data_IF_436641978256
#
_entry.id   IF_436641978256
#
_cell.length_a   1.000
_cell.length_b   1.000
_cell.length_c   1.000
_cell.angle_alpha   90.00
_cell.angle_beta   90.00
_cell.angle_gamma   90.00
#
_symmetry.space_group_name_H-M   'P 1'
#
loop_
_entity.id
_entity.type
_entity.pdbx_description
1 polymer ?
#
# COMPACT_ATOMS: atom_id res chain seq x y z
N UNK A 1 24.38 -16.82 30.75
CA UNK A 1 25.06 -17.66 29.68
C UNK A 1 24.23 -16.95 28.38
N UNK A 2 24.82 -16.69 27.73
CA UNK A 2 24.33 -15.99 26.40
C UNK A 2 23.78 -16.64 25.12
N UNK A 3 22.60 -16.27 24.87
CA UNK A 3 21.87 -16.98 23.69
C UNK A 3 21.85 -16.20 22.20
N UNK A 4 22.87 -15.40 22.16
CA UNK A 4 23.55 -14.94 20.90
C UNK A 4 24.19 -15.44 20.01
N UNK A 5 23.80 -16.57 19.28
CA UNK A 5 24.39 -16.89 17.78
C UNK A 5 23.77 -17.63 17.18
N UNK A 6 23.47 -17.65 15.98
CA UNK A 6 22.54 -18.49 15.08
C UNK A 6 21.65 -17.92 14.53
N UNK A 7 21.67 -17.35 13.69
CA UNK A 7 21.25 -17.14 12.30
C UNK A 7 20.78 -16.34 11.75
N UNK A 8 21.41 -15.86 10.39
CA UNK A 8 21.72 -15.17 9.53
C UNK A 8 20.59 -14.59 8.18
N UNK A 9 20.19 -13.38 8.23
CA UNK A 9 19.95 -12.60 6.75
C UNK A 9 18.33 -13.25 6.31
N UNK A 10 17.95 -14.20 7.03
CA UNK A 10 16.12 -14.33 6.78
C UNK A 10 15.26 -13.82 7.78
N UNK A 11 15.48 -13.04 8.96
CA UNK A 11 14.51 -12.67 10.06
C UNK A 11 13.75 -11.07 10.36
N UNK A 12 14.20 -10.49 8.85
CA UNK A 12 13.82 -8.80 8.83
C UNK A 12 12.60 -8.68 8.69
N UNK A 13 11.62 -10.00 8.39
CA UNK A 13 10.41 -9.66 7.80
C UNK A 13 9.93 -9.98 8.90
N UNK A 14 10.34 -11.30 9.99
CA UNK A 14 9.18 -11.49 10.85
C UNK A 14 9.32 -10.48 11.98
N UNK A 15 9.66 -9.78 12.34
CA UNK A 15 10.11 -8.42 13.44
C UNK A 15 8.85 -8.12 13.58
N UNK A 16 8.24 -7.42 12.67
CA UNK A 16 6.96 -6.48 12.27
C UNK A 16 5.85 -7.27 12.66
N UNK A 17 5.95 -8.92 12.40
CA UNK A 17 4.36 -9.25 12.69
C UNK A 17 4.00 -9.45 13.90
N UNK A 18 3.04 -9.24 14.29
CA UNK A 18 2.15 -8.94 15.84
C UNK A 18 2.57 -7.74 16.75
N UNK A 19 3.18 -6.99 15.79
CA UNK A 19 3.34 -5.65 16.60
C UNK A 19 2.21 -4.50 16.60
N UNK A 20 2.09 -3.92 17.83
CA UNK A 20 0.98 -3.16 17.83
C UNK A 20 1.42 -1.50 17.79
N UNK A 21 0.71 -0.71 17.16
CA UNK A 21 1.25 0.53 17.51
C UNK A 21 -0.47 1.47 17.35
N UNK A 22 -0.02 2.53 17.52
CA UNK A 22 -1.48 3.58 17.44
C UNK A 22 -1.33 4.45 16.53
N UNK A 23 -2.87 4.64 15.86
CA UNK A 23 -2.71 5.77 14.79
C UNK A 23 -4.09 6.71 14.97
N UNK A 24 -4.11 8.31 15.40
CA UNK A 24 -5.23 8.37 15.66
C UNK A 24 -6.40 8.00 16.87
N UNK A 25 -5.36 7.45 17.77
CA UNK A 25 -6.35 6.76 19.00
C UNK A 25 -6.76 5.10 18.79
N UNK A 26 -6.57 4.93 17.80
CA UNK A 26 -6.65 3.25 17.17
C UNK A 26 -5.73 2.71 16.97
N UNK A 27 -5.73 1.71 17.50
CA UNK A 27 -4.42 0.28 17.64
C UNK A 27 -4.41 -0.56 16.32
N UNK A 28 -3.62 -0.86 15.82
CA UNK A 28 -3.56 -1.62 14.84
C UNK A 28 -2.48 -2.42 15.03
N UNK A 29 -2.72 -4.28 14.52
CA UNK A 29 -1.34 -5.01 15.09
C UNK A 29 -1.35 -5.45 13.27
N UNK A 30 0.16 -5.34 13.13
CA UNK A 30 0.44 -5.98 11.60
C UNK A 30 0.41 -7.60 11.61
N UNK A 31 -0.20 -7.95 10.39
CA UNK A 31 -0.15 -9.54 10.24
C UNK A 31 1.12 -9.94 9.20
N UNK A 32 0.79 -10.10 7.98
CA UNK A 32 1.16 -10.28 6.96
C UNK A 32 1.92 -9.19 6.04
N UNK A 33 2.74 -9.46 5.50
CA UNK A 33 3.37 -8.39 4.60
C UNK A 33 2.59 -8.59 2.78
N UNK A 34 2.46 -7.66 2.41
CA UNK A 34 1.21 -7.84 0.97
C UNK A 34 2.12 -7.33 0.31
N UNK A 35 3.56 -6.59 0.66
CA UNK A 35 4.17 -5.83 -0.75
C UNK A 35 5.72 -5.19 0.22
N UNK A 36 6.51 -5.03 -0.77
CA UNK A 36 7.59 -4.24 -0.74
C UNK A 36 7.86 -3.17 -1.67
N UNK A 37 8.60 -2.09 -1.40
CA UNK A 37 8.96 -1.11 -2.69
C UNK A 37 10.52 -0.46 -2.06
N UNK A 38 10.71 0.40 -3.18
CA UNK A 38 12.23 1.13 -2.55
C UNK A 38 11.95 1.65 -1.17
N UNK A 39 10.63 2.46 -0.64
CA UNK A 39 10.41 3.16 0.39
C UNK A 39 10.41 2.40 1.43
N UNK A 40 9.96 0.98 1.41
CA UNK A 40 9.25 0.00 2.79
C UNK A 40 8.24 -0.58 2.15
N UNK A 41 7.47 -1.45 3.06
CA UNK A 41 6.86 -2.41 3.10
C UNK A 41 5.32 -2.43 3.25
N UNK A 42 4.73 -2.72 2.28
CA UNK A 42 2.89 -2.42 3.18
C UNK A 42 2.72 -3.86 3.62
N UNK A 43 1.94 -3.61 4.31
CA UNK A 43 1.45 -4.33 5.77
C UNK A 43 -0.29 -5.08 5.79
N UNK A 44 -0.55 -6.07 5.79
CA UNK A 44 -2.07 -7.16 6.39
C UNK A 44 -2.14 -6.03 7.94
N UNK A 45 -3.07 -5.53 8.17
CA UNK A 45 -3.36 -5.24 10.02
C UNK A 45 -4.54 -5.38 10.10
N UNK A 46 -5.14 -5.51 11.88
CA UNK A 46 -6.32 -5.33 12.04
C UNK A 46 -5.83 -4.91 13.47
N UNK A 47 -7.31 -3.74 13.31
CA UNK A 47 -7.53 -3.22 14.20
C UNK A 47 -8.29 -3.73 15.54
N UNK A 48 -7.98 -3.44 16.89
CA UNK A 48 -8.35 -3.83 18.19
C UNK A 48 -9.89 -4.25 17.91
N UNK A 49 -10.52 -3.53 17.01
CA UNK A 49 -12.64 -3.98 16.76
C UNK A 49 -12.29 -4.80 15.41
N UNK A 50 -11.28 -5.90 14.98
CA UNK A 50 -11.24 -6.26 14.02
C UNK A 50 -11.15 -5.93 12.72
N UNK A 51 -11.24 -4.47 12.35
CA UNK A 51 -11.34 -4.33 11.47
C UNK A 51 -9.93 -4.08 10.34
N UNK A 52 -9.97 -4.64 9.19
CA UNK A 52 -9.64 -4.83 8.11
C UNK A 52 -8.57 -3.53 7.95
N UNK A 53 -6.97 -3.47 7.79
CA UNK A 53 -6.32 -2.11 6.91
C UNK A 53 -5.29 -2.63 7.14
N UNK A 54 -4.46 -1.91 5.61
CA UNK A 54 -3.18 -1.44 5.54
C UNK A 54 -2.43 -1.02 5.64
N UNK A 55 -1.28 -0.93 6.17
CA UNK A 55 -0.12 -0.44 6.76
C UNK A 55 1.15 -0.23 5.84
N UNK A 56 1.82 1.00 6.20
CA UNK A 56 2.60 1.04 5.26
C UNK A 56 3.77 1.52 5.59
N UNK A 57 5.34 0.44 6.04
CA UNK A 57 6.01 0.95 6.82
C UNK A 57 7.07 1.35 6.26
N UNK A 58 7.76 2.42 6.56
CA UNK A 58 9.22 3.35 6.08
C UNK A 58 9.90 3.13 7.40
N UNK A 59 11.01 2.24 6.38
CA UNK A 59 12.52 2.14 7.90
C UNK A 59 13.30 3.07 7.06
N UNK A 60 13.36 4.20 8.34
CA UNK A 60 14.36 5.83 8.12
C UNK A 60 15.83 4.82 8.18
N UNK A 61 16.27 4.02 9.55
CA UNK A 61 17.61 3.67 9.47
C UNK A 61 18.02 3.10 8.16
N UNK A 62 17.48 2.35 7.48
CA UNK A 62 17.91 1.97 6.17
C UNK A 62 18.52 2.81 5.35
N UNK A 63 18.25 4.11 5.80
CA UNK A 63 18.86 5.23 4.60
C UNK A 63 20.14 5.19 4.76
N UNK A 64 21.12 5.14 3.81
CA UNK A 64 22.31 5.02 4.08
C UNK A 64 23.21 6.17 3.37
N UNK A 65 22.27 7.77 3.00
CA UNK A 65 22.36 8.19 2.24
C UNK A 65 21.84 9.28 2.51
N UNK A 66 22.43 10.76 2.57
CA UNK A 66 21.00 12.46 2.83
C UNK A 66 19.82 11.84 1.66
N UNK A 67 20.49 12.42 0.03
CA UNK A 67 19.67 11.93 -0.57
C UNK A 67 18.16 11.42 -0.63
N UNK A 68 18.64 10.30 -0.32
CA UNK A 68 17.72 8.66 -0.17
C UNK A 68 16.68 8.94 1.25
N UNK A 69 17.16 9.77 2.36
CA UNK A 69 16.13 9.92 2.98
C UNK A 69 15.13 11.53 3.06
N UNK A 70 16.20 12.30 2.38
CA UNK A 70 15.10 13.23 2.18
C UNK A 70 14.15 13.09 1.21
N UNK A 71 14.07 12.43 -0.14
CA UNK A 71 12.97 11.91 -0.74
C UNK A 71 12.12 11.03 -0.01
N UNK A 72 12.56 10.23 1.05
CA UNK A 72 11.48 9.75 2.02
C UNK A 72 10.77 10.51 2.61
N UNK A 73 11.13 11.03 3.38
CA UNK A 73 10.33 12.39 4.20
C UNK A 73 9.67 13.64 3.31
N UNK A 74 10.45 13.92 1.91
CA UNK A 74 9.37 14.47 1.06
C UNK A 74 8.33 13.04 0.62
N UNK A 75 8.27 11.60 -0.08
CA UNK A 75 7.65 11.09 -0.07
C UNK A 75 6.20 10.72 1.03
N UNK A 76 6.77 10.68 1.79
CA UNK A 76 6.01 10.56 3.63
C UNK A 76 5.10 11.99 3.78
N UNK A 77 5.65 13.02 3.52
CA UNK A 77 4.55 14.30 3.64
C UNK A 77 3.97 14.43 2.54
N UNK A 78 4.66 13.96 1.31
CA UNK A 78 3.53 14.44 0.35
C UNK A 78 2.10 13.20 0.32
N UNK A 79 2.21 11.92 0.96
CA UNK A 79 1.59 11.05 1.31
C UNK A 79 0.26 11.62 2.37
N UNK A 80 1.13 12.18 3.55
CA UNK A 80 0.17 13.13 4.38
C UNK A 80 -0.55 13.87 4.28
N UNK A 81 0.37 15.19 3.04
CA UNK A 81 -0.83 16.28 2.61
C UNK A 81 -1.85 15.57 1.88
N UNK A 82 -1.55 15.05 0.94
CA UNK A 82 -2.95 14.23 -0.19
C UNK A 82 -3.60 13.73 1.11
N UNK A 83 -3.69 13.14 2.08
CA UNK A 83 -4.46 12.58 2.77
C UNK A 83 -5.14 13.28 3.38
N UNK A 84 -4.47 14.82 3.69
CA UNK A 84 -5.52 16.10 4.38
C UNK A 84 -6.45 16.13 3.01
N UNK A 85 -5.32 16.90 2.09
CA UNK A 85 -6.80 17.18 1.15
C UNK A 85 -7.74 16.04 0.97
N UNK A 86 -7.70 15.04 0.65
CA UNK A 86 -8.83 13.92 -0.11
C UNK A 86 -9.00 13.63 0.67
N UNK A 87 -9.45 14.04 2.71
CA UNK A 87 -9.85 13.10 3.62
C UNK A 87 -11.83 12.70 3.53
N UNK A 88 -11.93 13.58 2.39
CA UNK A 88 -13.63 13.34 2.37
C UNK A 88 -13.87 12.87 0.94
N UNK A 89 -13.22 12.38 0.16
CA UNK A 89 -13.15 11.76 -1.09
C UNK A 89 -13.28 10.30 -0.83
N UNK A 90 -14.32 9.30 -0.78
CA UNK A 90 -14.45 8.48 -0.42
C UNK A 90 -14.20 7.05 -1.66
N UNK A 91 -14.95 7.04 -2.56
CA UNK A 91 -15.31 6.23 -3.64
C UNK A 91 -14.49 5.70 -4.57
N UNK A 92 -13.27 6.58 -4.93
CA UNK A 92 -12.42 6.17 -5.82
C UNK A 92 -10.83 5.73 -5.69
N UNK A 93 -10.27 6.71 -3.98
CA UNK A 93 -9.10 6.86 -3.79
C UNK A 93 -9.08 6.25 -2.41
N UNK A 94 -8.12 5.61 -1.90
CA UNK A 94 -8.03 4.40 -1.03
C UNK A 94 -7.62 5.66 -0.06
N UNK A 95 -8.92 5.35 1.18
CA UNK A 95 -9.15 6.01 2.59
C UNK A 95 -8.02 5.99 3.25
N UNK A 96 -7.09 6.78 3.69
CA UNK A 96 -6.01 7.04 4.05
C UNK A 96 -6.82 7.69 6.49
N UNK A 97 -6.31 6.35 6.82
CA UNK A 97 -7.11 6.46 8.39
C UNK A 97 -6.06 7.60 9.25
N UNK A 98 -5.09 7.26 8.77
CA UNK A 98 -3.65 8.53 9.83
C UNK A 98 -2.47 7.54 9.30
N UNK A 99 -1.22 8.62 10.47
CA UNK A 99 -0.39 8.15 10.57
C UNK A 99 0.64 8.13 11.92
N UNK A 100 1.91 7.56 11.96
CA UNK A 100 2.63 7.79 13.42
C UNK A 100 4.32 7.37 13.25
N UNK A 101 4.85 7.79 13.63
CA UNK A 101 6.10 7.71 13.88
C UNK A 101 6.81 7.61 15.20
N UNK A 102 7.49 6.04 15.09
CA UNK A 102 8.29 5.25 16.60
C UNK A 102 9.63 6.13 15.75
N UNK A 103 9.94 6.99 17.49
CA UNK A 103 10.93 7.46 17.01
C UNK A 103 12.45 6.63 18.13
N UNK A 104 12.38 5.48 18.75
CA UNK A 104 12.95 5.23 19.26
C UNK A 104 13.68 4.13 17.77
N UNK A 105 12.16 3.25 17.44
CA UNK A 105 12.76 2.41 16.14
C UNK A 105 12.61 3.15 14.75
N UNK A 106 12.72 4.26 14.69
CA UNK A 106 12.62 4.87 13.28
C UNK A 106 12.00 4.97 12.49
N UNK A 107 11.10 4.02 12.50
CA UNK A 107 10.12 3.71 11.47
C UNK A 107 8.68 4.55 11.66
N UNK A 108 8.03 4.73 10.64
CA UNK A 108 7.27 6.08 9.82
C UNK A 108 6.18 4.88 9.75
N UNK A 109 4.96 5.29 10.12
CA UNK A 109 3.94 4.06 9.71
C UNK A 109 2.72 5.23 8.88
N UNK A 110 1.83 4.19 8.38
CA UNK A 110 1.15 5.15 7.24
C UNK A 110 -0.57 4.01 7.34
N UNK A 111 -1.15 3.79 8.12
CA UNK A 111 -2.70 3.14 8.14
C UNK A 111 -3.47 4.00 6.94
N UNK A 112 -4.21 2.67 6.23
CA UNK A 112 -4.93 2.75 4.73
C UNK A 112 -5.95 2.18 5.12
N UNK A 113 -7.16 2.27 4.32
CA UNK A 113 -7.79 1.03 3.52
C UNK A 113 -7.21 0.10 3.20
N UNK A 114 -7.54 -1.56 3.38
CA UNK A 114 -7.20 -2.61 2.72
C UNK A 114 -8.29 -3.07 1.65
N UNK A 115 -7.69 -2.66 0.16
CA UNK A 115 -8.59 -3.25 -0.60
C UNK A 115 -8.47 -4.82 -1.03
N UNK A 116 -9.42 -5.27 -1.84
CA UNK A 116 -9.06 -6.79 -1.62
C UNK A 116 -8.58 -7.21 -2.63
N UNK A 117 -7.81 -6.44 -3.90
CA UNK A 117 -7.20 -6.86 -4.72
C UNK A 117 -6.23 -5.71 -5.26
N UNK A 118 -5.17 -5.98 -5.97
CA UNK A 118 -4.54 -4.57 -7.22
C UNK A 118 -5.16 -5.05 -8.20
N UNK A 119 -5.22 -3.62 -8.98
CA UNK A 119 -5.67 -3.38 -10.26
C UNK A 119 -4.71 -4.98 -11.11
N UNK A 120 -3.71 -4.87 -10.99
CA UNK A 120 -2.45 -5.79 -11.39
C UNK A 120 -3.26 -7.34 -11.38
N UNK A 121 -3.66 -7.61 -9.99
CA UNK A 121 -4.21 -8.90 -9.74
C UNK A 121 -5.82 -9.48 -10.13
N UNK A 122 -6.27 -8.41 -10.39
CA UNK A 122 -7.50 -8.28 -11.41
C UNK A 122 -7.18 -8.79 -12.36
N UNK A 123 -6.60 -7.88 -13.28
CA UNK A 123 -6.01 -7.78 -14.30
C UNK A 123 -5.42 -9.84 -15.03
N UNK A 124 -4.66 -10.09 -14.22
CA UNK A 124 -4.40 -11.35 -14.02
C UNK A 124 -5.29 -12.39 -13.70
N UNK A 125 -6.27 -12.16 -12.73
CA UNK A 125 -7.86 -13.14 -12.77
C UNK A 125 -8.01 -13.10 -14.12
N UNK A 126 -8.67 -12.14 -14.71
CA UNK A 126 -9.19 -12.10 -15.98
C UNK A 126 -8.86 -12.97 -17.03
N UNK A 127 -7.59 -12.48 -17.15
CA UNK A 127 -6.66 -13.25 -18.42
C UNK A 127 -6.92 -15.09 -17.81
N UNK A 128 -6.24 -15.01 -16.47
CA UNK A 128 -6.36 -16.96 -16.20
C UNK A 128 -8.33 -17.12 -16.72
N UNK A 129 -8.96 -16.13 -16.22
CA UNK A 129 -10.46 -17.11 -16.46
C UNK A 129 -10.60 -17.07 -17.99
N UNK A 130 -10.17 -16.27 -18.80
CA UNK A 130 -10.51 -16.34 -19.97
C UNK A 130 -9.40 -17.55 -20.80
N UNK A 131 -8.35 -17.61 -20.61
CA UNK A 131 -7.56 -18.62 -20.76
C UNK A 131 -8.07 -20.30 -20.55
N UNK A 132 -9.20 -20.03 -19.44
CA UNK A 132 -9.75 -21.11 -19.14
C UNK A 132 -11.15 -22.05 -20.14
N UNK A 133 -11.78 -20.47 -20.49
CA UNK A 133 -12.93 -21.05 -21.16
C UNK A 133 -13.04 -21.06 -22.37
N UNK A 134 -11.57 -20.65 -22.86
CA UNK A 134 -11.35 -20.80 -24.78
C UNK A 134 -10.82 -21.87 -25.38
N UNK A 135 -10.17 -22.64 -24.04
CA UNK A 135 -9.23 -23.94 -24.49
C UNK A 135 -8.30 -23.75 -25.74
N UNK A 136 -7.46 -23.25 -24.92
CA UNK A 136 -5.89 -23.24 -25.66
C UNK A 136 -5.39 -22.91 -27.23
N UNK A 137 -6.71 -22.52 -28.22
CA UNK A 137 -6.55 -22.22 -29.48
C UNK A 137 -6.44 -21.13 -30.10
N UNK A 138 -6.06 -20.25 -29.48
CA UNK A 138 -6.07 -18.58 -29.59
C UNK A 138 -4.70 -18.49 -28.82
N UNK A 139 -3.44 -18.06 -29.19
CA UNK A 139 -2.44 -17.09 -28.23
C UNK A 139 -2.76 -15.64 -28.42
N UNK A 140 -3.58 -15.44 -27.89
CA UNK A 140 -3.72 -13.54 -27.28
C UNK A 140 -4.02 -14.25 -25.70
N UNK A 141 -2.65 -13.89 -24.88
CA UNK A 141 -2.46 -13.99 -23.54
C UNK A 141 -3.39 -12.57 -23.02
N UNK A 142 -3.37 -11.47 -23.51
CA UNK A 142 -3.68 -10.36 -23.32
C UNK A 142 -5.16 -10.04 -23.03
N UNK A 143 -6.48 -10.96 -23.18
CA UNK A 143 -7.56 -10.61 -23.31
C UNK A 143 -8.13 -10.30 -21.94
N UNK A 144 -8.28 -8.65 -22.17
CA UNK A 144 -9.88 -8.40 -21.61
C UNK A 144 -10.88 -7.62 -22.40
N UNK A 145 -12.26 -7.71 -21.95
CA UNK A 145 -13.49 -7.55 -22.59
C UNK A 145 -13.40 -6.41 -22.76
N UNK A 146 -13.92 -5.39 -23.53
CA UNK A 146 -14.17 -4.13 -24.16
C UNK A 146 -14.95 -3.66 -23.13
N UNK A 147 -15.79 -4.25 -22.64
CA UNK A 147 -16.80 -3.92 -21.30
C UNK A 147 -15.78 -3.47 -20.17
N UNK A 148 -15.23 -4.31 -19.73
CA UNK A 148 -13.75 -4.34 -18.42
C UNK A 148 -12.71 -3.35 -18.98
N UNK A 149 -12.59 -3.45 -19.66
CA UNK A 149 -11.47 -1.95 -20.25
C UNK A 149 -12.41 -0.64 -20.00
N UNK A 150 -13.58 -0.35 -20.78
CA UNK A 150 -14.27 0.84 -20.66
C UNK A 150 -14.38 0.78 -18.75
N UNK A 151 -14.68 -0.21 -17.95
CA UNK A 151 -15.12 0.30 -16.65
C UNK A 151 -13.97 0.53 -16.32
N UNK A 152 -12.71 0.15 -16.33
CA UNK A 152 -11.56 0.13 -15.67
C UNK A 152 -10.72 1.80 -16.17
N UNK A 153 -11.22 2.15 -17.28
CA UNK A 153 -11.12 3.63 -17.88
C UNK A 153 -11.96 4.77 -16.91
N UNK A 154 -13.19 4.62 -16.73
CA UNK A 154 -13.95 5.11 -16.25
C UNK A 154 -13.57 5.08 -14.74
N UNK A 155 -13.28 3.92 -14.16
CA UNK A 155 -12.22 4.58 -12.87
C UNK A 155 -11.22 5.38 -12.94
N UNK A 156 -10.36 5.30 -13.70
CA UNK A 156 -9.12 5.80 -13.75
C UNK A 156 -9.42 7.34 -13.80
N UNK A 157 -10.12 7.66 -15.14
CA UNK A 157 -10.95 8.97 -15.28
C UNK A 157 -11.65 9.67 -13.94
N UNK A 158 -12.27 8.98 -13.26
CA UNK A 158 -13.00 9.96 -11.94
C UNK A 158 -11.63 9.88 -11.30
N UNK A 159 -10.96 8.61 -10.58
CA UNK A 159 -9.61 9.14 -9.75
C UNK A 159 -9.01 10.73 -10.49
N UNK A 160 -8.97 10.42 -11.59
CA UNK A 160 -7.62 11.88 -12.05
C UNK A 160 -8.61 13.00 -11.83
N UNK A 161 -9.96 12.65 -11.67
CA UNK A 161 -10.69 14.58 -11.89
C UNK A 161 -11.18 14.42 -10.68
N UNK A 162 -10.82 13.77 -9.83
CA UNK A 162 -10.89 14.10 -8.13
C UNK A 162 -9.28 14.66 -7.50
N UNK A 163 -8.12 13.61 -8.28
CA UNK A 163 -7.35 14.09 -7.75
C UNK A 163 -6.86 15.34 -8.10
N UNK A 164 -7.33 16.23 -9.06
CA UNK A 164 -7.18 17.50 -9.77
C UNK A 164 -8.00 18.49 -9.11
N UNK A 165 -9.39 18.43 -8.77
CA UNK A 165 -10.44 19.17 -7.89
C UNK A 165 -9.33 19.51 -6.64
N UNK A 166 -9.13 18.33 -6.16
CA UNK A 166 -8.34 18.22 -4.82
C UNK A 166 -6.94 18.90 -4.81
N UNK A 167 -6.80 19.37 -6.20
CA UNK A 167 -5.07 20.44 -6.00
C UNK A 167 -3.84 19.58 -6.05
N UNK A 168 -4.25 18.14 -5.37
CA UNK A 168 -3.53 16.89 -5.90
C UNK A 168 -1.83 16.97 -6.59
N UNK A 169 -2.58 17.21 -8.11
CA UNK A 169 -2.18 17.30 -9.45
C UNK A 169 -1.93 18.54 -9.56
N UNK A 170 -1.24 19.32 -10.30
CA UNK A 170 -1.28 20.44 -11.27
C UNK A 170 -0.71 20.27 -12.32
N UNK A 171 -1.19 21.06 -13.16
CA UNK A 171 -0.34 21.34 -14.92
C UNK A 171 1.02 21.64 -14.81
N UNK A 172 1.86 21.62 -13.54
CA UNK A 172 3.49 22.76 -13.72
C UNK A 172 4.07 20.85 -13.90
#
# INVERSE_FOLDING_TARGET
LDYRSFYPLYHRKIWLINQTFRIKNQFYTLRERRGTGSFGSVWASTTLDGRRAAVKVFNLRKLRRNINRLALINSFKAEVEMTSSMRNVTNHVVNIYGFDFDGRTKLAFIAMELGDQTLQDRVKELHRMHSQYIGSRMGDDDYISARERKNIWIQLVNIISELYQHNVVSDE
#
